data_IF_306955991163
#
_entry.id   IF_306955991163
#
_cell.length_a   1.000
_cell.length_b   1.000
_cell.length_c   1.000
_cell.angle_alpha   90.00
_cell.angle_beta   90.00
_cell.angle_gamma   90.00
#
_symmetry.space_group_name_H-M   'P 1'
#
loop_
_entity.id
_entity.type
_entity.pdbx_description
1 polymer ?
#
# COMPACT_ATOMS: atom_id res chain seq x y z
N UNK A 1 -25.12 -14.96 66.06
CA UNK A 1 -25.26 -15.39 64.56
C UNK A 1 -25.70 -13.82 63.98
N UNK A 2 -24.28 -13.32 63.00
CA UNK A 2 -24.04 -12.56 62.68
C UNK A 2 -24.32 -12.38 60.92
N UNK A 3 -25.52 -11.70 60.15
CA UNK A 3 -25.31 -12.68 58.79
C UNK A 3 -24.84 -10.95 58.18
N UNK A 4 -23.50 -11.89 57.13
CA UNK A 4 -22.54 -10.88 56.36
C UNK A 4 -23.71 -10.60 54.99
N UNK A 5 -24.33 -9.17 54.79
CA UNK A 5 -24.95 -9.40 53.58
C UNK A 5 -23.82 -8.40 52.59
N UNK A 6 -23.20 -9.55 51.44
CA UNK A 6 -22.10 -8.96 50.77
C UNK A 6 -22.69 -8.29 49.53
N UNK A 7 -22.60 -6.86 49.40
CA UNK A 7 -23.20 -6.38 48.16
C UNK A 7 -21.95 -6.33 46.98
N UNK A 8 -22.99 -7.00 46.09
CA UNK A 8 -22.20 -7.21 45.17
C UNK A 8 -22.51 -5.99 43.99
N UNK A 9 -21.13 -5.52 43.94
CA UNK A 9 -20.98 -4.26 43.05
C UNK A 9 -21.19 -4.47 41.77
N UNK A 10 -22.36 -4.42 40.66
CA UNK A 10 -22.40 -4.30 39.42
C UNK A 10 -21.09 -3.37 38.37
N UNK A 11 -20.44 -3.67 38.11
CA UNK A 11 -19.28 -2.80 36.86
C UNK A 11 -20.36 -2.78 35.62
N UNK A 12 -20.77 -1.60 35.52
CA UNK A 12 -22.08 -1.48 33.94
C UNK A 12 -20.63 -1.07 33.70
N UNK A 13 -19.63 -2.06 32.58
CA UNK A 13 -18.91 -1.32 31.45
C UNK A 13 -20.07 -0.42 30.55
N UNK A 14 -19.73 0.94 30.65
CA UNK A 14 -20.34 1.94 29.30
C UNK A 14 -19.33 1.83 28.56
N UNK A 15 -19.79 0.94 27.14
CA UNK A 15 -19.22 1.38 25.51
C UNK A 15 -18.37 2.72 25.31
N UNK A 16 -16.85 2.51 25.64
CA UNK A 16 -16.46 4.11 24.82
C UNK A 16 -16.66 4.04 23.71
N UNK A 17 -17.39 5.47 23.71
CA UNK A 17 -18.01 5.98 22.75
C UNK A 17 -16.72 6.70 21.66
N UNK A 18 -16.33 5.67 20.78
CA UNK A 18 -15.30 5.86 20.07
C UNK A 18 -14.75 7.34 19.73
N UNK A 19 -13.76 8.17 19.68
CA UNK A 19 -13.59 9.40 19.56
C UNK A 19 -14.14 9.45 17.95
N UNK A 20 -14.42 10.21 17.26
CA UNK A 20 -14.55 10.53 15.74
C UNK A 20 -13.04 10.82 15.17
N UNK A 21 -13.59 9.91 14.36
CA UNK A 21 -12.27 9.59 13.39
C UNK A 21 -11.93 11.22 12.74
N UNK A 22 -10.47 11.61 12.81
CA UNK A 22 -9.75 12.76 12.23
C UNK A 22 -10.32 12.50 10.54
N UNK A 23 -9.35 13.86 10.02
CA UNK A 23 -9.45 13.44 8.12
C UNK A 23 -8.60 12.28 8.19
N UNK A 24 -7.56 11.90 8.76
CA UNK A 24 -6.15 11.30 8.03
C UNK A 24 -6.83 9.77 8.11
N UNK A 25 -7.73 9.67 9.72
CA UNK A 25 -8.01 8.66 10.24
C UNK A 25 -9.12 7.84 8.85
N UNK A 26 -9.74 9.08 8.32
CA UNK A 26 -11.53 8.61 7.45
C UNK A 26 -10.46 8.45 5.99
N UNK A 27 -9.61 9.12 5.56
CA UNK A 27 -8.82 9.18 4.51
C UNK A 27 -7.64 7.70 5.01
N UNK A 28 -7.44 7.13 5.58
CA UNK A 28 -6.86 5.68 5.10
C UNK A 28 -7.61 5.00 5.27
N UNK A 29 -8.73 4.89 6.15
CA UNK A 29 -9.70 3.81 6.08
C UNK A 29 -10.44 3.69 4.41
N UNK A 30 -10.68 5.16 4.39
CA UNK A 30 -11.68 5.18 2.26
C UNK A 30 -10.90 4.20 1.54
N UNK A 31 -9.43 4.95 1.31
CA UNK A 31 -8.22 4.39 0.64
C UNK A 31 -8.16 2.84 0.83
N UNK A 32 -8.24 2.07 2.32
CA UNK A 32 -7.83 0.88 2.50
C UNK A 32 -8.92 -0.14 1.47
N UNK A 33 -10.54 0.44 2.03
CA UNK A 33 -11.21 -0.39 1.47
C UNK A 33 -11.55 -0.05 0.36
N UNK A 34 -11.30 0.61 -0.16
CA UNK A 34 -11.83 1.08 -2.11
C UNK A 34 -10.89 -0.02 -2.67
N UNK A 35 -11.75 -1.25 -3.14
CA UNK A 35 -11.22 -1.91 -4.29
C UNK A 35 -10.60 -1.73 -5.46
N UNK A 36 -9.54 -2.35 -5.58
CA UNK A 36 -8.61 -1.93 -6.94
C UNK A 36 -7.33 -2.87 -7.00
N UNK A 37 -7.92 -4.05 -7.14
CA UNK A 37 -6.63 -4.69 -7.78
C UNK A 37 -6.34 -4.59 -8.95
N UNK A 38 -5.05 -5.13 -9.54
CA UNK A 38 -3.80 -4.14 -10.36
C UNK A 38 -5.10 -4.55 -11.87
N UNK A 39 -5.30 -3.34 -12.22
CA UNK A 39 -5.60 -3.59 -13.92
C UNK A 39 -7.70 -3.25 -13.56
N UNK A 40 -7.45 -2.85 -12.73
CA UNK A 40 -9.48 -2.19 -11.71
C UNK A 40 -9.35 -1.82 -10.77
N UNK A 41 -8.30 -0.54 -11.11
CA UNK A 41 -8.10 0.56 -9.71
C UNK A 41 -9.02 1.71 -9.60
N UNK A 42 -10.03 1.52 -10.52
CA UNK A 42 -11.40 2.71 -10.71
C UNK A 42 -11.73 3.26 -9.51
N UNK A 43 -11.92 2.61 -8.57
CA UNK A 43 -12.79 3.03 -7.66
C UNK A 43 -11.76 3.54 -6.53
N UNK A 44 -10.56 3.37 -6.52
CA UNK A 44 -9.13 4.02 -5.87
C UNK A 44 -8.86 5.21 -6.60
N UNK A 45 -8.79 4.67 -7.85
CA UNK A 45 -8.31 6.12 -8.49
C UNK A 45 -9.71 7.64 -8.35
N UNK A 46 -10.75 6.98 -8.17
CA UNK A 46 -11.88 8.10 -7.85
C UNK A 46 -11.52 8.68 -6.71
N UNK A 47 -10.96 7.94 -5.56
CA UNK A 47 -10.64 8.49 -4.45
C UNK A 47 -9.56 9.58 -4.43
N UNK A 48 -8.39 9.19 -5.34
CA UNK A 48 -6.89 9.84 -5.76
C UNK A 48 -7.88 11.42 -6.28
N UNK A 49 -8.69 11.13 -7.22
CA UNK A 49 -8.51 12.43 -7.86
C UNK A 49 -9.19 13.43 -7.40
N UNK A 50 -10.33 12.69 -6.52
CA UNK A 50 -11.38 13.83 -5.63
C UNK A 50 -10.17 14.53 -4.38
N UNK A 51 -8.98 13.59 -3.97
CA UNK A 51 -8.54 14.19 -3.42
C UNK A 51 -7.33 15.27 -3.47
N UNK A 52 -6.56 15.22 -4.90
CA UNK A 52 -5.99 15.64 -5.05
C UNK A 52 -6.32 16.67 -6.23
N UNK A 53 -7.17 16.69 -7.12
CA UNK A 53 -7.85 17.71 -7.63
C UNK A 53 -8.01 19.31 -7.32
N UNK A 54 -8.07 19.74 -5.84
CA UNK A 54 -8.21 20.63 -5.04
C UNK A 54 -6.78 21.16 -5.08
N UNK A 55 -5.88 20.24 -4.97
CA UNK A 55 -4.51 20.61 -4.57
C UNK A 55 -3.53 20.66 -5.75
N UNK A 56 -3.92 20.49 -6.69
CA UNK A 56 -2.93 20.12 -7.79
C UNK A 56 -3.27 21.71 -8.69
N UNK A 57 -2.47 22.21 -9.39
CA UNK A 57 -2.97 23.43 -10.84
C UNK A 57 -3.19 22.01 -11.85
N UNK A 58 -3.01 21.06 -11.95
CA UNK A 58 -3.20 19.83 -13.27
C UNK A 58 -2.77 18.32 -13.01
N UNK A 59 -4.09 18.10 -13.47
CA UNK A 59 -4.12 16.77 -13.12
C UNK A 59 -4.13 16.15 -14.77
N UNK A 60 -3.21 14.79 -15.05
CA UNK A 60 -3.20 14.44 -16.58
C UNK A 60 -3.11 13.14 -15.77
N UNK A 61 -3.37 11.93 -17.09
CA UNK A 61 -3.21 10.35 -16.97
C UNK A 61 -2.32 9.98 -17.68
N UNK A 62 -1.45 8.94 -17.79
CA UNK A 62 -0.86 8.47 -18.28
C UNK A 62 -1.61 7.23 -19.03
N UNK A 63 -1.59 6.38 -20.32
CA UNK A 63 -1.65 5.23 -20.99
C UNK A 63 -2.35 4.32 -20.86
N UNK A 64 -2.22 3.77 -19.29
CA UNK A 64 -2.21 2.57 -18.50
C UNK A 64 -3.01 3.14 -17.38
N UNK A 65 -3.84 4.70 -16.98
CA UNK A 65 -5.09 4.46 -16.09
C UNK A 65 -3.82 5.46 -14.67
N UNK A 66 -2.68 5.61 -14.45
CA UNK A 66 -2.25 6.25 -13.57
C UNK A 66 -2.57 8.07 -13.37
N UNK A 67 -3.00 8.74 -12.34
CA UNK A 67 -3.41 9.37 -12.11
C UNK A 67 -1.89 10.60 -11.81
N UNK A 68 -2.01 11.71 -12.42
CA UNK A 68 -0.75 12.59 -12.28
C UNK A 68 -0.96 13.91 -11.66
N UNK A 69 -0.96 14.31 -10.63
CA UNK A 69 -1.05 15.51 -9.90
C UNK A 69 -0.02 16.65 -10.10
N UNK A 70 -0.04 17.76 -11.30
CA UNK A 70 1.30 18.71 -10.69
C UNK A 70 0.72 19.99 -10.14
N UNK A 71 1.60 20.45 -9.29
CA UNK A 71 1.43 21.44 -7.95
C UNK A 71 3.34 22.56 -8.42
N UNK A 72 2.82 23.70 -8.81
CA UNK A 72 4.18 23.99 -9.14
C UNK A 72 4.69 24.39 -10.48
N UNK A 73 5.00 25.76 -10.95
CA UNK A 73 5.36 25.85 -12.41
C UNK A 73 6.67 26.26 -13.03
N UNK A 74 8.06 25.95 -11.35
CA UNK A 74 9.11 26.44 -12.02
C UNK A 74 9.95 25.51 -11.07
N UNK A 75 11.24 25.52 -11.52
CA UNK A 75 12.42 24.40 -10.65
C UNK A 75 12.71 23.23 -11.36
N UNK A 76 13.46 22.21 -10.63
CA UNK A 76 13.34 20.68 -11.30
C UNK A 76 12.00 20.26 -10.93
N UNK A 77 11.65 19.10 -11.63
CA UNK A 77 10.53 18.12 -11.82
C UNK A 77 11.03 17.09 -10.82
N UNK A 78 10.15 17.18 -9.90
CA UNK A 78 10.10 16.00 -8.88
C UNK A 78 9.15 14.99 -8.88
N UNK A 79 8.97 13.68 -9.07
CA UNK A 79 8.48 12.86 -8.97
C UNK A 79 8.00 12.49 -7.73
N UNK A 80 7.23 12.11 -7.02
CA UNK A 80 6.80 11.68 -5.75
C UNK A 80 5.51 10.62 -6.21
N UNK A 81 5.72 9.16 -6.18
CA UNK A 81 5.22 7.88 -6.17
C UNK A 81 4.70 7.18 -5.15
N UNK A 82 3.05 7.16 -5.46
CA UNK A 82 2.71 5.21 -4.66
C UNK A 82 1.84 4.87 -5.49
N UNK A 83 1.69 3.63 -5.06
CA UNK A 83 0.75 2.88 -6.04
C UNK A 83 -0.68 2.79 -5.83
N UNK A 84 -1.71 3.01 -6.56
CA UNK A 84 -3.00 2.40 -6.51
C UNK A 84 -3.78 1.22 -6.17
N UNK A 85 -2.77 0.42 -7.21
CA UNK A 85 -3.26 -1.74 -6.85
C UNK A 85 -2.62 -1.78 -5.63
N UNK A 86 -3.77 -3.33 -5.32
CA UNK A 86 -3.89 -4.03 -4.76
C UNK A 86 -3.23 -5.34 -4.80
N UNK A 87 -3.16 -6.19 -4.12
CA UNK A 87 -2.83 -7.79 -4.58
C UNK A 87 -4.18 -8.05 -4.47
N UNK A 88 -4.72 -9.11 -5.73
CA UNK A 88 -6.19 -9.90 -5.89
C UNK A 88 -5.81 -10.70 -6.58
N UNK A 89 -7.05 -10.63 -6.84
CA UNK A 89 -7.21 -11.95 -8.00
C UNK A 89 -8.22 -11.85 -9.25
N UNK A 90 -8.66 -12.29 -10.34
CA UNK A 90 -9.29 -12.46 -10.57
C UNK A 90 -10.51 -13.78 -11.13
N UNK A 91 -11.89 -13.89 -11.62
CA UNK A 91 -12.39 -15.00 -12.09
C UNK A 91 -11.92 -15.41 -12.69
N UNK A 92 -11.05 -16.89 -12.36
CA UNK A 92 -10.54 -17.60 -13.77
C UNK A 92 -11.66 -18.52 -14.82
N UNK A 93 -12.68 -19.05 -13.30
CA UNK A 93 -13.62 -20.35 -14.36
C UNK A 93 -14.53 -20.56 -13.61
N UNK A 94 -15.98 -20.61 -13.89
CA UNK A 94 -16.65 -21.33 -12.96
C UNK A 94 -17.22 -22.66 -13.40
N UNK A 95 -17.14 -23.32 -12.66
CA UNK A 95 -17.64 -24.82 -12.19
C UNK A 95 -19.22 -25.13 -12.85
N UNK A 96 -19.46 -26.46 -13.34
CA UNK A 96 -21.10 -26.26 -13.02
C UNK A 96 -21.69 -26.62 -12.14
N UNK A 97 -20.75 -26.91 -10.71
CA UNK A 97 -21.68 -26.74 -9.59
C UNK A 97 -21.27 -25.83 -8.76
N UNK A 98 -21.15 -24.69 -9.62
CA UNK A 98 -21.10 -23.18 -8.80
C UNK A 98 -19.89 -22.95 -8.17
N UNK A 99 -18.96 -23.69 -8.46
CA UNK A 99 -17.53 -22.75 -7.95
C UNK A 99 -16.41 -22.26 -8.90
N UNK A 100 -15.84 -21.63 -8.10
CA UNK A 100 -14.71 -21.06 -9.06
C UNK A 100 -13.38 -20.88 -8.83
N UNK A 101 -12.67 -21.21 -9.90
CA UNK A 101 -11.28 -20.99 -9.59
C UNK A 101 -11.20 -19.72 -10.09
N UNK A 102 -9.56 -18.97 -9.13
CA UNK A 102 -9.01 -17.63 -9.27
C UNK A 102 -7.94 -17.58 -9.89
N UNK A 103 -7.88 -16.68 -10.44
CA UNK A 103 -6.32 -15.87 -10.98
C UNK A 103 -5.63 -15.21 -10.12
N UNK A 104 -5.12 -15.63 -9.54
CA UNK A 104 -4.22 -14.38 -8.77
C UNK A 104 -3.17 -13.39 -9.10
N UNK A 105 -3.32 -11.47 -8.71
CA UNK A 105 -2.98 -10.84 -9.31
C UNK A 105 -1.90 -10.36 -8.25
N UNK A 106 -0.31 -10.72 -8.30
CA UNK A 106 0.61 -10.07 -8.10
C UNK A 106 1.04 -11.38 -6.65
N UNK A 107 2.03 -11.05 -5.88
CA UNK A 107 2.92 -11.66 -5.13
C UNK A 107 2.07 -12.39 -4.11
N UNK A 108 1.41 -13.56 -3.56
CA UNK A 108 0.86 -14.27 -2.80
C UNK A 108 0.97 -15.15 -1.69
N UNK A 109 1.69 -15.11 -0.39
CA UNK A 109 1.83 -16.72 -0.13
C UNK A 109 0.81 -17.64 0.03
N UNK A 110 1.10 -18.58 -0.50
CA UNK A 110 0.00 -19.98 -0.58
C UNK A 110 -1.07 -20.09 0.55
N UNK A 111 0.09 -19.86 1.81
CA UNK A 111 -0.48 -20.22 3.30
C UNK A 111 -1.51 -19.33 3.86
N UNK A 112 -1.45 -18.16 3.16
CA UNK A 112 -2.13 -16.92 3.34
C UNK A 112 -3.92 -16.99 2.70
N UNK A 113 -4.14 -17.89 1.93
CA UNK A 113 -4.98 -17.95 0.96
C UNK A 113 -6.42 -18.83 1.47
N UNK A 114 -6.07 -19.96 2.12
CA UNK A 114 -7.25 -20.83 2.39
C UNK A 114 -8.16 -20.00 3.90
N UNK A 115 -8.89 -20.38 3.37
CA UNK A 115 -10.13 -19.95 4.50
C UNK A 115 -10.72 -18.63 5.02
N UNK A 116 -10.16 -17.69 3.76
CA UNK A 116 -10.05 -15.96 3.59
C UNK A 116 -11.62 -15.97 2.62
N UNK A 117 -11.95 -15.06 3.57
CA UNK A 117 -13.09 -13.66 3.12
C UNK A 117 -12.65 -12.91 1.77
N UNK A 118 -13.04 -13.02 0.47
CA UNK A 118 -13.22 -12.22 -0.43
C UNK A 118 -14.31 -11.06 -1.15
N UNK A 119 -14.15 -10.57 -1.69
CA UNK A 119 -15.07 -9.91 -2.34
C UNK A 119 -14.86 -10.10 -3.85
N UNK A 120 -15.92 -10.13 -4.84
CA UNK A 120 -16.07 -10.53 -6.20
C UNK A 120 -16.51 -9.23 -6.65
N UNK A 121 -16.18 -8.25 -7.56
CA UNK A 121 -17.10 -7.18 -8.15
C UNK A 121 -17.82 -7.86 -9.74
N UNK A 122 -18.93 -8.17 -9.24
CA UNK A 122 -19.44 -8.39 -10.46
C UNK A 122 -20.26 -7.51 -11.24
N UNK A 123 -20.73 -7.69 -12.36
CA UNK A 123 -21.50 -6.61 -12.83
C UNK A 123 -22.80 -6.36 -12.57
N UNK A 124 -23.27 -7.47 -11.31
CA UNK A 124 -24.73 -6.39 -10.69
C UNK A 124 -24.21 -6.19 -9.16
N UNK A 125 -22.95 -5.99 -8.68
CA UNK A 125 -22.21 -5.52 -7.56
C UNK A 125 -21.42 -6.56 -7.19
N UNK A 126 -21.46 -6.27 -5.83
CA UNK A 126 -19.80 -7.27 -5.13
C UNK A 126 -20.84 -8.38 -4.33
N UNK A 127 -20.23 -9.60 -4.14
CA UNK A 127 -20.67 -10.55 -4.02
C UNK A 127 -19.49 -11.74 -3.33
N UNK A 128 -20.12 -11.55 -1.42
CA UNK A 128 -18.99 -11.93 -0.76
C UNK A 128 -18.92 -13.65 -0.83
N UNK A 129 -17.37 -14.15 -0.88
CA UNK A 129 -16.65 -15.40 -1.44
C UNK A 129 -15.92 -15.97 -0.12
N UNK A 130 -15.70 -17.23 -0.38
CA UNK A 130 -14.49 -17.99 1.04
C UNK A 130 -13.98 -18.42 0.05
N UNK A 131 -12.58 -18.81 0.23
CA UNK A 131 -11.72 -19.94 -0.35
C UNK A 131 -11.90 -21.04 0.61
N UNK A 132 -12.54 -22.17 -0.36
CA UNK A 132 -12.97 -23.11 0.19
C UNK A 132 -10.97 -23.96 0.98
N UNK A 133 -11.65 -24.82 1.92
CA UNK A 133 -10.30 -25.71 2.39
C UNK A 133 -11.11 -26.99 2.52
N UNK A 134 -10.69 -28.29 2.73
CA UNK A 134 -11.11 -29.49 3.10
C UNK A 134 -11.10 -29.62 4.54
N UNK A 135 -12.20 -30.12 4.86
CA UNK A 135 -12.60 -30.31 6.16
C UNK A 135 -11.71 -31.42 7.23
N UNK A 136 -11.17 -30.58 8.23
CA UNK A 136 -10.28 -31.44 8.92
C UNK A 136 -10.62 -32.98 9.50
N UNK A 137 -11.87 -33.10 9.24
CA UNK A 137 -12.39 -34.66 9.84
C UNK A 137 -11.97 -35.64 8.54
N UNK A 138 -11.65 -35.52 7.04
CA UNK A 138 -11.75 -36.03 5.68
C UNK A 138 -10.30 -36.10 5.32
N UNK A 139 -9.75 -35.00 5.97
CA UNK A 139 -7.69 -34.60 5.39
C UNK A 139 -7.03 -35.96 6.51
N UNK A 140 -6.45 -36.26 5.62
CA UNK A 140 -5.56 -38.03 6.07
C UNK A 140 -4.20 -36.54 6.78
N UNK A 141 -4.30 -37.71 8.44
CA UNK A 141 -2.92 -36.73 9.33
C UNK A 141 -1.82 -36.74 8.60
N UNK A 142 -1.47 -37.09 7.63
CA UNK A 142 0.35 -36.66 7.33
C UNK A 142 -0.12 -35.29 6.46
N UNK A 143 -1.08 -35.18 5.76
CA UNK A 143 -1.30 -33.84 5.23
C UNK A 143 -2.08 -32.71 5.33
N UNK A 144 -2.47 -32.85 6.90
CA UNK A 144 -2.70 -31.69 7.41
C UNK A 144 -1.79 -30.63 7.83
N UNK A 145 -0.43 -30.90 7.51
CA UNK A 145 0.33 -30.17 8.00
C UNK A 145 0.90 -29.84 6.18
N UNK A 146 0.52 -29.87 5.40
CA UNK A 146 0.92 -30.00 3.85
C UNK A 146 0.41 -28.07 3.56
N UNK A 147 1.84 -27.14 3.39
CA UNK A 147 0.93 -26.67 2.21
C UNK A 147 -0.43 -26.50 1.57
N UNK A 148 -1.30 -25.71 0.97
CA UNK A 148 -1.93 -26.27 -0.01
C UNK A 148 -1.60 -25.69 -1.57
N UNK A 149 -1.33 -26.32 -2.64
CA UNK A 149 -0.83 -25.40 -3.69
C UNK A 149 -2.71 -24.39 -3.95
N UNK A 150 -1.81 -23.51 -4.47
CA UNK A 150 -3.26 -22.33 -5.23
C UNK A 150 -3.64 -22.92 -6.00
N UNK A 151 -2.98 -23.67 -6.97
CA UNK A 151 -3.93 -24.43 -8.38
C UNK A 151 -5.36 -25.02 -7.71
N UNK A 152 -5.32 -25.39 -6.29
CA UNK A 152 -6.19 -26.77 -5.69
C UNK A 152 -7.11 -25.19 -4.73
N UNK A 153 -7.32 -24.19 -4.80
CA UNK A 153 -7.93 -23.21 -3.95
C UNK A 153 -9.38 -22.87 -5.39
N UNK A 154 -10.14 -22.78 -4.54
CA UNK A 154 -12.15 -22.46 -5.31
C UNK A 154 -12.43 -21.00 -4.33
N UNK A 155 -13.02 -20.58 -5.17
CA UNK A 155 -13.79 -19.61 -4.75
C UNK A 155 -15.26 -20.54 -4.20
N UNK A 156 -15.86 -19.90 -3.20
CA UNK A 156 -17.49 -20.68 -2.86
C UNK A 156 -17.83 -19.47 -2.54
N UNK A 157 -19.36 -19.06 -3.15
CA UNK A 157 -20.41 -17.92 -3.46
C UNK A 157 -21.61 -18.29 -2.87
N UNK A 158 -21.74 -19.64 -2.66
CA UNK A 158 -22.90 -20.15 -2.07
C UNK A 158 -23.86 -20.80 -3.23
N UNK A 159 -23.49 -20.78 -4.63
CA UNK A 159 -24.61 -21.40 -5.77
C UNK A 159 -24.16 -23.02 -5.71
N UNK A 160 -25.05 -23.18 -6.66
CA UNK A 160 -25.69 -24.81 -6.61
C UNK A 160 -24.79 -24.97 -8.30
N UNK A 161 -24.80 -24.10 -9.11
CA UNK A 161 -24.47 -24.36 -10.47
C UNK A 161 -24.28 -23.34 -11.20
N UNK A 162 -23.74 -23.33 -12.35
CA UNK A 162 -23.05 -22.35 -13.23
C UNK A 162 -23.87 -21.08 -13.58
N UNK A 163 -25.31 -21.59 -13.49
CA UNK A 163 -26.33 -20.55 -13.66
C UNK A 163 -26.49 -19.65 -12.92
N UNK A 164 -26.54 -20.28 -11.21
CA UNK A 164 -26.65 -19.46 -9.55
C UNK A 164 -25.50 -18.39 -10.03
N UNK A 165 -24.47 -18.60 -10.62
CA UNK A 165 -23.21 -17.95 -10.07
C UNK A 165 -23.54 -16.76 -11.79
N UNK A 166 -24.00 -17.28 -12.61
CA UNK A 166 -24.01 -16.32 -13.74
C UNK A 166 -25.38 -15.07 -13.37
N UNK A 167 -26.52 -15.61 -12.50
CA UNK A 167 -27.32 -14.81 -11.76
C UNK A 167 -26.87 -13.81 -11.16
N UNK A 168 -25.73 -14.02 -10.48
CA UNK A 168 -25.30 -13.33 -9.42
C UNK A 168 -24.76 -12.26 -10.28
N UNK A 169 -24.01 -12.34 -11.44
CA UNK A 169 -23.85 -11.17 -12.47
C UNK A 169 -22.07 -11.84 -12.30
N UNK A 170 -21.40 -12.59 -11.90
CA UNK A 170 -20.14 -13.15 -11.91
C UNK A 170 -19.53 -13.79 -12.83
N UNK A 171 -18.57 -13.61 -13.71
CA UNK A 171 -17.99 -14.09 -14.93
C UNK A 171 -16.13 -14.34 -14.64
N UNK A 172 -15.74 -14.84 -15.22
CA UNK A 172 -14.60 -15.16 -15.75
C UNK A 172 -13.93 -13.41 -16.61
N UNK A 173 -12.86 -12.78 -15.25
CA UNK A 173 -12.42 -11.73 -15.48
C UNK A 173 -12.51 -10.62 -14.42
N UNK A 174 -14.13 -11.41 -14.09
CA UNK A 174 -14.32 -10.39 -12.51
C UNK A 174 -13.16 -10.14 -11.56
N UNK A 175 -13.00 -8.97 -11.19
CA UNK A 175 -12.04 -8.57 -10.18
C UNK A 175 -12.29 -9.43 -8.58
N UNK A 176 -11.41 -9.71 -7.85
CA UNK A 176 -11.20 -10.52 -6.79
C UNK A 176 -10.77 -9.83 -5.72
N UNK A 177 -11.27 -9.11 -4.82
CA UNK A 177 -10.13 -8.41 -3.59
C UNK A 177 -10.47 -9.02 -2.53
N UNK A 178 -9.55 -8.90 -1.47
CA UNK A 178 -9.84 -9.30 0.30
C UNK A 178 -10.81 -8.67 0.68
N UNK A 179 -11.49 -9.38 1.53
CA UNK A 179 -12.80 -8.80 2.62
C UNK A 179 -12.37 -8.64 3.79
N UNK A 180 -11.32 -7.56 3.76
CA UNK A 180 -10.68 -7.23 5.46
C UNK A 180 -10.85 -5.65 5.55
N UNK A 181 -12.01 -5.05 6.23
CA UNK A 181 -12.24 -3.68 5.97
C UNK A 181 -11.31 -3.21 6.72
N UNK A 182 -11.21 -2.00 7.30
CA UNK A 182 -10.71 -1.20 7.79
C UNK A 182 -10.89 -1.12 9.20
N UNK A 183 -9.80 -1.16 10.27
CA UNK A 183 -10.46 -1.52 11.47
C UNK A 183 -9.45 -0.45 12.24
N UNK A 184 -9.68 1.08 13.46
CA UNK A 184 -8.92 1.57 14.39
C UNK A 184 -8.24 0.66 15.23
N UNK A 185 -7.20 0.03 15.97
CA UNK A 185 -7.15 -0.47 16.37
C UNK A 185 -6.47 0.67 18.01
N UNK A 186 -6.49 -0.13 19.21
CA UNK A 186 -5.91 0.72 20.32
C UNK A 186 -4.53 0.81 19.84
N UNK A 187 -4.19 2.22 20.92
CA UNK A 187 -2.65 3.03 20.39
C UNK A 187 -2.47 3.37 18.87
N UNK A 188 -3.26 3.99 18.42
CA UNK A 188 -3.03 4.38 16.95
C UNK A 188 -2.55 3.97 16.30
N UNK A 189 -2.84 2.06 16.21
CA UNK A 189 -2.73 1.29 15.15
C UNK A 189 -4.24 0.75 14.09
N UNK A 190 -3.51 1.17 13.10
CA UNK A 190 -4.82 0.17 11.79
C UNK A 190 -4.41 -1.04 11.21
N UNK A 191 -5.80 -1.38 10.85
CA UNK A 191 -5.89 -2.47 11.04
C UNK A 191 -6.68 -2.93 9.26
N UNK A 192 -5.93 -3.18 8.68
CA UNK A 192 -6.84 -3.47 6.94
C UNK A 192 -6.11 -4.43 6.08
N UNK A 193 -6.75 -4.31 4.89
CA UNK A 193 -5.77 -4.65 3.56
C UNK A 193 -5.43 -3.43 2.76
N UNK A 194 -4.42 -4.09 2.26
CA UNK A 194 -3.77 -3.04 1.41
C UNK A 194 -3.37 -1.91 1.31
N UNK A 195 -2.55 -2.18 2.79
CA UNK A 195 -1.92 -1.36 3.42
C UNK A 195 -0.43 -0.79 2.29
N UNK A 196 0.25 -1.42 1.68
CA UNK A 196 0.66 -1.69 0.33
C UNK A 196 -0.30 -1.59 -0.45
N UNK A 197 -0.14 -0.13 -1.85
CA UNK A 197 0.79 0.78 -0.98
C UNK A 197 -0.53 2.03 -0.98
N UNK A 198 -1.73 2.02 -0.24
CA UNK A 198 -2.70 2.63 -0.09
C UNK A 198 -2.45 3.81 0.90
N UNK A 199 -1.16 3.39 2.26
CA UNK A 199 -0.71 4.49 2.97
C UNK A 199 0.33 5.27 2.29
N UNK A 200 1.12 4.75 1.01
CA UNK A 200 1.68 6.03 0.51
C UNK A 200 0.88 6.34 -0.23
N UNK A 201 0.01 6.18 -1.34
CA UNK A 201 -1.21 7.30 -1.32
C UNK A 201 -1.99 8.01 -0.45
N UNK A 202 -1.68 7.76 0.80
CA UNK A 202 -1.86 8.76 1.63
C UNK A 202 -1.34 9.66 1.69
N UNK A 203 0.13 9.34 2.05
CA UNK A 203 1.25 9.92 2.46
C UNK A 203 1.12 11.02 1.19
N UNK A 204 1.34 10.88 0.37
CA UNK A 204 1.37 11.95 -0.66
C UNK A 204 0.30 12.85 -1.21
N UNK A 205 -0.88 12.59 -1.18
CA UNK A 205 -2.22 13.26 -1.16
C UNK A 205 -1.95 14.33 0.27
N UNK A 206 -1.47 14.07 1.42
CA UNK A 206 -1.15 14.38 2.94
C UNK A 206 0.18 15.96 2.89
N UNK A 207 1.32 14.96 2.22
CA UNK A 207 2.28 15.62 1.45
C UNK A 207 2.08 16.87 0.78
N UNK A 208 1.51 16.40 -0.42
CA UNK A 208 1.29 17.77 -0.91
C UNK A 208 -0.17 18.67 -0.63
N UNK A 209 -0.53 18.54 -0.02
CA UNK A 209 -1.88 19.27 0.57
C UNK A 209 -0.70 20.31 1.72
N UNK A 210 -0.15 19.72 2.40
CA UNK A 210 1.14 20.76 3.27
C UNK A 210 2.00 21.87 2.24
N UNK A 211 2.35 20.83 1.16
CA UNK A 211 3.29 21.77 0.22
C UNK A 211 2.37 22.83 -0.26
N UNK A 212 1.46 22.64 -0.55
CA UNK A 212 0.64 23.50 -1.13
C UNK A 212 0.27 25.02 -0.25
N UNK A 213 0.24 24.66 0.94
CA UNK A 213 0.04 25.64 1.93
C UNK A 213 1.41 26.37 2.14
N UNK A 214 2.66 25.86 2.64
CA UNK A 214 3.96 25.99 2.67
C UNK A 214 4.78 26.57 1.87
N UNK A 215 4.56 25.88 0.57
CA UNK A 215 5.41 26.48 -0.69
C UNK A 215 6.95 25.49 -0.79
N UNK A 216 7.02 25.16 -2.05
CA UNK A 216 8.37 24.28 -2.49
C UNK A 216 9.06 24.87 -3.50
N UNK A 217 10.18 24.88 -3.90
CA UNK A 217 11.29 25.33 -4.89
C UNK A 217 11.22 24.78 -6.50
N UNK A 218 10.00 23.46 -6.42
CA UNK A 218 10.23 22.75 -7.53
C UNK A 218 9.10 22.43 -8.28
N UNK A 219 9.08 21.48 -9.37
CA UNK A 219 7.62 21.05 -10.38
C UNK A 219 7.33 19.96 -9.26
N UNK A 220 6.36 19.93 -8.85
CA UNK A 220 6.13 18.46 -7.99
C UNK A 220 5.35 18.41 -8.98
N UNK A 221 5.33 16.52 -9.29
CA UNK A 221 4.61 15.70 -9.86
C UNK A 221 4.11 14.40 -8.54
N UNK A 222 2.78 14.36 -8.25
CA UNK A 222 2.42 13.06 -7.45
C UNK A 222 1.75 12.27 -8.20
N UNK A 223 1.99 11.24 -8.12
CA UNK A 223 2.09 9.75 -9.31
C UNK A 223 0.92 8.98 -8.42
N UNK A 224 -0.04 8.70 -8.48
CA UNK A 224 -0.68 7.69 -8.20
C UNK A 224 -1.22 6.53 -9.42
N UNK A 225 -0.10 5.23 -9.04
CA UNK A 225 0.63 4.46 -9.82
C UNK A 225 -0.76 3.58 -10.37
N UNK A 226 -0.39 2.74 -11.62
CA UNK A 226 -1.34 1.18 -11.52
C UNK A 226 -0.53 0.23 -11.76
N UNK A 227 -1.02 -0.94 -11.51
CA UNK A 227 -0.34 -2.19 -11.80
C UNK A 227 1.07 -2.36 -11.63
N UNK A 228 1.92 -1.83 -9.93
CA UNK A 228 2.66 -2.23 -9.75
C UNK A 228 2.76 -3.51 -9.49
N UNK A 229 1.98 -4.28 -8.82
CA UNK A 229 2.14 -5.67 -8.16
C UNK A 229 2.21 -6.62 -9.22
N UNK A 230 2.03 -6.02 -10.65
CA UNK A 230 2.04 -7.24 -11.56
C UNK A 230 3.24 -6.69 -12.66
N UNK A 231 4.33 -5.72 -12.36
CA UNK A 231 5.61 -5.36 -12.93
C UNK A 231 5.90 -3.91 -12.93
N UNK A 232 5.42 -2.85 -12.18
CA UNK A 232 6.04 -1.42 -11.83
C UNK A 232 5.33 -0.70 -13.12
N UNK A 233 4.64 -1.18 -13.83
CA UNK A 233 3.89 -0.36 -15.18
C UNK A 233 3.64 1.18 -15.19
N UNK A 234 2.64 1.49 -14.09
CA UNK A 234 2.18 2.50 -14.12
C UNK A 234 3.16 3.50 -13.86
N UNK A 235 4.40 3.23 -12.73
CA UNK A 235 5.27 4.32 -12.57
C UNK A 235 6.37 4.27 -13.41
N UNK A 236 6.41 3.25 -14.66
CA UNK A 236 7.23 3.46 -15.85
C UNK A 236 6.73 4.58 -16.67
N UNK A 237 5.21 4.22 -17.20
CA UNK A 237 4.85 5.03 -18.05
C UNK A 237 4.35 6.03 -17.83
N UNK A 238 4.13 6.93 -16.41
CA UNK A 238 4.16 8.13 -15.26
C UNK A 238 5.44 8.91 -15.54
N UNK A 239 6.58 8.17 -15.30
CA UNK A 239 7.86 8.68 -15.44
C UNK A 239 8.52 9.23 -16.57
N UNK A 240 8.41 8.20 -17.60
CA UNK A 240 8.18 8.36 -19.18
C UNK A 240 7.39 10.01 -19.83
N UNK A 241 6.29 10.07 -19.08
CA UNK A 241 5.32 10.71 -19.22
C UNK A 241 6.11 12.27 -18.36
N UNK A 242 6.36 12.17 -17.54
CA UNK A 242 6.69 13.37 -16.59
C UNK A 242 8.27 13.42 -16.36
N UNK A 243 9.07 12.81 -16.99
CA UNK A 243 10.42 13.07 -17.03
C UNK A 243 11.47 13.81 -16.09
N UNK A 244 11.09 12.88 -14.67
CA UNK A 244 11.78 13.85 -13.49
C UNK A 244 13.17 13.85 -13.53
N UNK A 245 13.02 14.92 -12.79
CA UNK A 245 15.06 15.28 -12.63
C UNK A 245 15.08 14.22 -11.57
N UNK A 246 14.38 13.81 -10.26
CA UNK A 246 14.31 13.21 -8.91
C UNK A 246 13.28 12.52 -8.79
N UNK A 247 13.22 10.94 -8.21
CA UNK A 247 12.29 10.37 -8.15
C UNK A 247 11.78 9.81 -6.89
N UNK A 248 10.88 9.75 -5.74
CA UNK A 248 10.62 9.59 -4.32
C UNK A 248 9.50 8.29 -4.64
N UNK A 249 9.46 7.39 -4.54
CA UNK A 249 8.49 5.95 -4.05
C UNK A 249 8.10 5.91 -2.76
N UNK A 250 6.94 5.82 -2.46
CA UNK A 250 6.34 5.85 -1.03
C UNK A 250 6.37 4.59 -1.32
N UNK A 251 6.38 3.68 -0.14
CA UNK A 251 6.04 2.43 -0.31
C UNK A 251 5.48 1.51 1.19
N UNK A 252 4.73 0.53 0.83
CA UNK A 252 3.96 -0.08 2.62
C UNK A 252 5.01 -0.71 2.83
N UNK A 253 6.22 -0.77 2.93
CA UNK A 253 7.02 -1.57 3.36
C UNK A 253 7.13 -2.67 4.83
N UNK A 254 7.73 -3.78 4.29
CA UNK A 254 7.70 -4.84 5.57
C UNK A 254 8.54 -4.43 6.97
N UNK A 255 7.39 -4.59 7.79
CA UNK A 255 8.18 -4.48 8.73
C UNK A 255 8.67 -5.64 9.65
N UNK A 256 9.82 -5.50 10.17
CA UNK A 256 10.15 -7.16 11.19
C UNK A 256 9.87 -7.22 12.56
N UNK A 257 9.34 -6.36 13.11
CA UNK A 257 9.22 -6.81 14.50
C UNK A 257 7.84 -7.85 14.92
N UNK A 258 7.63 -8.53 14.14
CA UNK A 258 6.67 -9.72 14.18
C UNK A 258 7.65 -11.10 15.00
N UNK A 259 6.78 -11.99 15.41
CA UNK A 259 7.50 -12.99 16.60
C UNK A 259 8.17 -13.84 15.32
N UNK A 260 9.24 -14.48 15.23
CA UNK A 260 9.52 -16.07 14.10
C UNK A 260 10.51 -14.66 13.28
N UNK A 261 10.47 -13.48 12.94
CA UNK A 261 11.59 -12.69 12.41
C UNK A 261 12.63 -13.08 13.00
N UNK A 262 13.74 -12.44 11.77
CA UNK A 262 15.25 -11.90 11.77
C UNK A 262 15.33 -10.88 11.74
N UNK A 263 16.62 -10.08 12.52
CA UNK A 263 17.23 -9.09 11.89
C UNK A 263 17.40 -8.20 10.31
N UNK A 264 18.04 -10.01 10.47
CA UNK A 264 18.55 -9.77 9.04
C UNK A 264 18.15 -10.30 8.08
N UNK A 265 16.60 -10.40 7.87
CA UNK A 265 15.43 -10.36 6.85
C UNK A 265 15.19 -8.73 6.90
N UNK A 266 14.57 -8.14 7.67
CA UNK A 266 14.19 -6.35 7.49
C UNK A 266 14.91 -5.73 9.15
N UNK A 267 14.57 -4.66 9.00
CA UNK A 267 15.50 -3.79 10.17
C UNK A 267 14.06 -3.34 10.60
N UNK A 268 13.21 -2.95 9.44
CA UNK A 268 12.46 -1.48 9.79
C UNK A 268 11.10 -2.24 10.91
N UNK A 269 10.63 -1.25 11.86
CA UNK A 269 9.62 -1.76 13.00
C UNK A 269 8.37 -0.48 13.26
N UNK A 270 7.47 -1.15 13.66
CA UNK A 270 6.20 -0.63 13.75
C UNK A 270 6.58 1.13 15.47
N UNK A 271 6.45 1.81 14.87
CA UNK A 271 6.53 3.36 15.78
C UNK A 271 7.76 3.41 15.88
N UNK A 272 8.61 3.30 14.85
CA UNK A 272 10.08 3.13 14.57
C UNK A 272 10.31 4.56 13.57
N UNK A 273 8.93 5.06 13.33
CA UNK A 273 8.95 5.95 11.79
C UNK A 273 9.10 5.74 10.61
N UNK A 274 9.38 6.45 9.55
CA UNK A 274 10.13 6.21 8.35
C UNK A 274 11.01 5.57 8.19
N UNK A 275 10.92 4.36 7.26
CA UNK A 275 12.01 3.75 6.75
C UNK A 275 12.45 4.21 5.61
N UNK A 276 14.03 3.85 5.46
CA UNK A 276 14.57 4.39 3.68
C UNK A 276 15.45 3.07 3.12
N UNK A 277 14.70 2.16 2.41
CA UNK A 277 15.56 1.09 1.80
C UNK A 277 17.12 1.56 0.58
N UNK A 278 18.38 0.85 1.34
CA UNK A 278 19.53 1.06 0.79
C UNK A 278 19.76 0.32 0.00
N UNK A 279 18.61 -1.00 -0.17
CA UNK A 279 18.97 -1.42 -1.37
C UNK A 279 17.45 -2.58 -1.25
N UNK A 280 16.85 -3.27 -1.94
CA UNK A 280 15.78 -4.04 -2.12
C UNK A 280 15.11 -4.88 -2.98
N UNK A 281 15.92 -5.21 -3.58
CA UNK A 281 17.11 -5.76 -5.11
C UNK A 281 16.80 -5.14 -5.99
N UNK A 282 15.96 -4.27 -6.35
CA UNK A 282 15.92 -3.73 -7.67
C UNK A 282 16.28 -2.31 -7.71
N UNK A 283 16.33 -1.62 -6.37
CA UNK A 283 16.71 -0.06 -6.39
C UNK A 283 18.13 -0.28 -5.86
N UNK A 284 19.19 0.57 -6.17
CA UNK A 284 20.50 1.04 -5.86
C UNK A 284 20.00 2.43 -5.33
N UNK A 285 19.27 3.38 -4.45
CA UNK A 285 19.52 4.50 -4.26
C UNK A 285 21.01 5.48 -4.37
N UNK A 286 20.48 6.50 -4.84
CA UNK A 286 21.58 7.29 -5.23
C UNK A 286 22.26 8.14 -3.13
N UNK A 287 23.63 7.56 -3.04
CA UNK A 287 24.47 7.80 -1.44
C UNK A 287 24.27 9.50 -1.45
N UNK A 288 24.50 9.91 -2.63
CA UNK A 288 23.93 11.52 -1.88
C UNK A 288 22.55 11.62 -1.38
N UNK A 289 21.56 11.47 -2.27
CA UNK A 289 20.22 11.28 -2.10
C UNK A 289 19.89 10.09 -0.66
N UNK A 290 20.49 9.53 -0.41
CA UNK A 290 20.41 9.00 1.28
C UNK A 290 21.19 9.61 2.39
N UNK A 291 21.95 10.41 1.83
CA UNK A 291 22.44 11.19 3.06
C UNK A 291 21.88 12.52 3.33
N UNK A 292 21.30 13.24 2.09
CA UNK A 292 20.61 14.33 2.09
C UNK A 292 19.40 13.94 2.88
N UNK A 293 18.50 12.87 3.14
CA UNK A 293 17.30 12.24 3.64
C UNK A 293 17.99 11.91 5.25
N UNK A 294 18.77 11.45 5.55
CA UNK A 294 19.60 11.70 6.87
C UNK A 294 19.77 12.75 7.26
N UNK A 295 19.83 14.07 6.83
CA UNK A 295 20.33 14.94 7.08
C UNK A 295 19.29 15.78 7.49
N UNK A 296 17.93 15.64 6.44
CA UNK A 296 17.01 16.60 6.84
C UNK A 296 16.15 15.40 7.74
N UNK A 297 15.97 14.61 8.18
CA UNK A 297 15.72 13.71 9.18
C UNK A 297 16.32 14.00 10.15
N UNK A 298 17.90 14.31 10.52
CA UNK A 298 17.85 14.50 11.80
C UNK A 298 17.68 16.23 11.92
N UNK A 299 17.70 16.94 10.96
CA UNK A 299 17.32 18.20 11.18
C UNK A 299 15.73 18.45 11.48
N UNK A 300 14.89 17.36 11.28
CA UNK A 300 13.55 17.73 11.80
C UNK A 300 13.08 16.77 12.88
N UNK A 301 14.33 16.52 14.04
CA UNK A 301 14.18 15.08 14.58
C UNK A 301 12.98 14.27 14.26
N UNK A 302 13.34 14.19 12.58
CA UNK A 302 11.79 12.45 12.39
C UNK A 302 13.37 11.49 12.77
N UNK A 303 12.77 10.15 13.66
CA UNK A 303 13.72 8.69 13.30
C UNK A 303 13.45 8.03 11.97
N UNK A 304 14.75 7.84 11.46
CA UNK A 304 14.89 7.04 10.17
C UNK A 304 15.24 5.77 10.09
N UNK A 305 14.54 4.98 10.45
CA UNK A 305 15.09 3.31 9.87
C UNK A 305 15.41 3.27 8.20
N UNK A 306 16.66 2.38 8.78
CA UNK A 306 17.55 1.86 7.13
C UNK A 306 17.23 0.70 7.15
N UNK A 307 16.93 0.29 5.87
CA UNK A 307 16.65 -1.10 5.68
C UNK A 307 17.19 -1.63 4.27
N UNK A 308 17.61 -3.13 4.71
CA UNK A 308 18.21 -3.68 3.13
C UNK A 308 17.52 -4.59 3.03
N UNK A 309 16.94 -5.00 2.35
CA UNK A 309 15.74 -6.13 1.87
C UNK A 309 15.83 -7.22 0.60
N UNK A 310 16.26 -8.11 1.02
CA UNK A 310 15.76 -8.87 -0.24
C UNK A 310 14.89 -9.32 -0.90
N UNK A 311 14.94 -9.83 -2.40
CA UNK A 311 12.78 -10.36 -2.81
C UNK A 311 12.50 -9.17 -3.49
N UNK A 312 12.87 -8.07 -2.89
CA UNK A 312 11.38 -7.10 -2.48
C UNK A 312 11.41 -6.22 -3.97
N UNK A 313 10.44 -5.55 -4.91
CA UNK A 313 10.91 -4.42 -5.91
C UNK A 313 9.99 -3.56 -5.87
N UNK A 314 10.06 -2.55 -5.91
CA UNK A 314 9.05 -1.50 -6.19
C UNK A 314 8.98 -0.63 -7.30
N UNK A 315 8.08 0.77 -7.28
CA UNK A 315 8.15 1.23 -8.60
C UNK A 315 9.32 2.35 -8.47
N UNK A 316 10.07 2.68 -7.71
CA UNK A 316 11.80 3.11 -7.22
C UNK A 316 12.29 2.48 -8.59
N UNK A 317 12.01 1.63 -9.10
CA UNK A 317 13.26 0.90 -9.91
C UNK A 317 12.72 0.93 -11.40
N UNK A 318 11.43 1.06 -11.76
CA UNK A 318 11.05 1.66 -12.60
C UNK A 318 11.51 3.19 -13.31
N UNK A 319 11.29 3.81 -12.10
CA UNK A 319 11.80 5.66 -12.35
C UNK A 319 13.14 5.36 -12.65
N UNK A 320 13.56 4.91 -11.82
CA UNK A 320 15.36 5.16 -11.87
C UNK A 320 15.87 4.40 -13.10
N UNK A 321 15.20 3.63 -13.83
CA UNK A 321 15.28 3.37 -15.21
C UNK A 321 15.07 4.14 -16.52
N UNK A 322 13.84 4.99 -16.13
CA UNK A 322 13.66 6.19 -17.30
C UNK A 322 14.86 7.32 -17.63
N UNK A 323 14.59 8.10 -18.74
CA UNK A 323 14.76 9.20 -18.76
C UNK A 323 16.22 9.27 -18.83
N UNK A 324 16.95 8.05 -19.32
CA UNK A 324 18.44 8.09 -19.27
C UNK A 324 19.10 7.68 -17.98
N UNK A 325 18.67 7.64 -17.05
CA UNK A 325 18.25 7.53 -15.34
C UNK A 325 18.10 8.30 -14.54
N UNK A 326 17.23 8.49 -13.74
CA UNK A 326 16.99 9.34 -12.51
C UNK A 326 17.27 8.82 -10.96
N UNK A 327 17.95 9.45 -10.21
CA UNK A 327 18.08 9.91 -8.80
C UNK A 327 16.87 9.83 -8.25
N UNK A 328 16.76 8.23 -7.61
CA UNK A 328 15.54 7.34 -7.24
C UNK A 328 15.77 7.12 -5.65
N UNK A 329 14.64 6.86 -4.84
CA UNK A 329 14.95 6.08 -3.33
C UNK A 329 13.38 5.63 -3.57
N UNK A 330 13.32 5.01 -2.14
CA UNK A 330 12.05 4.55 -1.63
C UNK A 330 12.11 5.07 -0.27
N UNK A 331 10.88 5.36 0.01
CA UNK A 331 10.92 5.68 1.82
C UNK A 331 9.20 4.54 2.16
N UNK A 332 9.15 4.56 3.05
CA UNK A 332 8.25 3.05 3.64
C UNK A 332 7.64 3.94 4.74
N UNK A 333 6.68 3.83 5.09
CA UNK A 333 5.72 2.89 5.98
C UNK A 333 5.35 1.74 6.74
N UNK A 334 6.59 1.50 7.46
CA UNK A 334 6.28 0.19 7.98
C UNK A 334 5.41 -0.54 8.27
N UNK A 335 4.54 -1.57 7.66
CA UNK A 335 3.48 -2.46 7.83
C UNK A 335 3.81 -3.75 7.74
N UNK A 336 3.25 -4.33 9.26
CA UNK A 336 3.12 -6.27 9.32
C UNK A 336 2.34 -6.67 8.56
N UNK A 337 2.94 -8.02 7.84
CA UNK A 337 1.99 -9.00 6.95
C UNK A 337 1.52 -8.17 5.53
N UNK A 338 2.61 -7.36 5.17
CA UNK A 338 2.40 -7.26 3.60
C UNK A 338 2.25 -8.22 2.76
N UNK A 339 1.32 -8.33 1.65
CA UNK A 339 0.90 -9.26 0.71
C UNK A 339 0.14 -10.35 1.42
N UNK A 340 -0.78 -10.19 2.07
CA UNK A 340 -1.94 -10.73 2.96
C UNK A 340 -2.90 -10.10 3.15
N UNK A 341 -4.16 -10.69 3.71
CA UNK A 341 -5.70 -9.77 3.69
C UNK A 341 -5.70 -9.23 4.80
N UNK A 342 -4.66 -9.00 5.78
CA UNK A 342 -4.40 -8.40 6.77
C UNK A 342 -3.06 -7.54 7.01
N UNK A 343 -3.24 -6.29 7.05
CA UNK A 343 -1.57 -5.38 7.16
C UNK A 343 -1.82 -4.46 8.69
N UNK A 344 -1.18 -3.79 9.33
CA UNK A 344 -1.48 -3.78 10.83
C UNK A 344 0.23 -2.16 10.18
N UNK A 345 -0.53 -0.93 10.45
CA UNK A 345 0.38 0.00 10.41
C UNK A 345 -0.33 0.93 11.51
N UNK A 346 0.97 1.77 12.03
CA UNK A 346 0.78 2.73 13.01
C UNK A 346 0.72 3.95 12.99
N UNK A 347 0.06 4.89 13.00
CA UNK A 347 -0.24 6.29 12.92
C UNK A 347 0.72 7.43 12.83
N UNK A 348 1.48 6.90 13.92
CA UNK A 348 2.74 7.60 14.14
C UNK A 348 3.73 7.86 13.08
N UNK A 349 3.93 6.53 12.02
CA UNK A 349 4.72 6.13 11.30
C UNK A 349 4.38 6.83 10.11
N UNK A 350 3.36 6.74 9.89
CA UNK A 350 2.42 7.78 8.24
C UNK A 350 2.78 9.25 8.91
N UNK A 351 2.55 9.93 9.93
CA UNK A 351 2.62 11.31 10.08
C UNK A 351 3.70 11.65 10.39
N UNK A 352 5.26 10.95 11.07
CA UNK A 352 6.16 10.77 10.69
C UNK A 352 6.97 11.29 8.78
N UNK A 353 6.55 10.17 8.46
CA UNK A 353 6.56 9.71 6.99
C UNK A 353 6.15 11.01 6.00
N UNK A 354 5.25 11.55 6.36
CA UNK A 354 4.37 13.02 5.46
C UNK A 354 5.09 14.12 5.71
N UNK A 355 5.88 14.38 7.54
CA UNK A 355 6.82 15.13 8.09
C UNK A 355 7.94 15.02 6.98
N UNK A 356 8.82 13.77 7.05
CA UNK A 356 10.06 13.90 6.32
C UNK A 356 9.79 13.88 4.39
N UNK A 357 8.80 13.46 3.80
CA UNK A 357 8.60 14.00 2.57
C UNK A 357 8.46 15.57 2.58
N UNK A 358 7.59 16.16 3.37
CA UNK A 358 7.46 17.45 3.11
C UNK A 358 8.33 18.32 3.41
N UNK A 359 9.81 17.69 4.41
CA UNK A 359 10.85 18.44 4.37
C UNK A 359 11.82 18.05 3.39
N UNK A 360 11.72 16.81 3.04
CA UNK A 360 12.73 16.52 1.84
C UNK A 360 12.18 17.58 0.30
N UNK A 361 10.96 17.10 0.19
CA UNK A 361 10.33 17.98 -1.30
C UNK A 361 11.09 19.56 -1.06
N UNK A 362 11.23 20.24 -0.34
CA UNK A 362 11.50 21.82 0.18
C UNK A 362 12.84 21.59 0.10
N UNK A 363 13.52 20.66 0.40
CA UNK A 363 14.81 20.93 0.04
C UNK A 363 15.41 20.33 -1.06
N UNK A 364 14.46 20.15 -1.79
CA UNK A 364 15.03 19.52 -3.99
C UNK A 364 14.87 21.18 -4.54
N UNK A 365 15.98 21.81 -4.21
CA UNK A 365 16.02 23.25 -5.09
C UNK A 365 16.96 22.67 -6.50
N UNK A 366 16.64 23.64 -7.31
CA UNK A 366 17.96 23.10 -8.64
C UNK A 366 19.44 23.15 -7.82
N UNK A 367 20.11 23.74 -7.36
CA UNK A 367 21.24 23.94 -7.19
C UNK A 367 21.37 22.30 -6.51
N UNK A 368 20.39 22.13 -5.26
CA UNK A 368 20.44 20.43 -4.79
C UNK A 368 20.52 19.54 -5.68
N UNK A 369 18.84 19.43 -6.32
CA UNK A 369 19.15 18.37 -7.75
C UNK A 369 20.01 18.44 -8.07
N UNK A 370 20.67 19.30 -8.68
CA UNK A 370 21.98 19.15 -9.86
C UNK A 370 23.32 18.72 -9.09
N UNK A 371 23.78 18.89 -7.96
CA UNK A 371 24.60 18.01 -7.15
C UNK A 371 23.73 16.57 -6.74
N UNK A 372 22.92 16.28 -7.11
CA UNK A 372 21.91 15.06 -6.78
C UNK A 372 22.57 14.09 -8.18
N UNK A 373 22.01 14.74 -9.19
CA UNK A 373 22.19 14.14 -10.45
C UNK A 373 23.95 14.45 -10.88
N UNK A 374 25.01 14.88 -10.67
CA UNK A 374 26.13 14.65 -10.69
C UNK A 374 27.39 14.05 -9.92
N UNK A 375 27.62 13.07 -11.15
CA UNK A 375 28.74 12.29 -11.05
C UNK A 375 30.53 12.16 -11.39
N UNK A 376 30.54 13.96 -11.75
CA UNK A 376 31.76 14.40 -11.56
C UNK A 376 32.65 14.34 -10.42
N UNK A 377 33.89 14.15 -10.34
CA UNK A 377 34.68 14.48 -8.75
C UNK A 377 34.74 15.49 -7.92
N UNK A 378 34.28 15.28 -7.02
CA UNK A 378 34.04 16.65 -6.46
C UNK A 378 35.55 17.38 -6.63
N UNK A 379 36.00 18.32 -6.99
CA UNK A 379 36.75 19.09 -7.03
C UNK A 379 37.46 20.09 -6.03
#
# INVERSE_FOLDING_TARGET
MRILTALAALCVAFPAVAAPQDRTERLLGELADAPGPSGYEEAVRGVMVRELTPLADKITYDGVGSVIAQHGASGPKVMLDAHMDELGGMVRRVTPTGFLSMQMLGGWLDQALPDQRWIIIGRNGPVHAVTGIRDVHVVPADERTRVFSRDSLYLDVGARTAADVAALGISPGDPVVPDSPFVALPGGRYLGKAWDDRVGCAVVIEALRRLRASGHPNQLYVAATVQEEVGLRGARTAADLIKPDIGIAIEGGIAGDSPGRSPEETQAVLGGGPGLFLYDSSTLPNRRFVALVGEVATSNGIPLQKDLVQGYGDDSAAIQATAGGVPTLNLIVPARYTHAHNGIIDRMDFDRTVNLVVALIQRLDAPTVARLRSFAPDR
#
